data_IF_374937784895
#
_entry.id   IF_374937784895
#
_cell.length_a   1.000
_cell.length_b   1.000
_cell.length_c   1.000
_cell.angle_alpha   90.00
_cell.angle_beta   90.00
_cell.angle_gamma   90.00
#
_symmetry.space_group_name_H-M   'P 1'
#
loop_
_entity.id
_entity.type
_entity.pdbx_description
1 polymer ?
#
# COMPACT_ATOMS: atom_id res chain seq x y z
N UNK A 1 3.83 18.00 -16.05
CA UNK A 1 2.55 18.74 -15.71
C UNK A 1 1.05 17.98 -16.19
N UNK A 2 1.11 18.20 -17.57
CA UNK A 2 -0.12 17.61 -17.95
C UNK A 2 -0.49 16.16 -17.15
N UNK A 3 0.65 15.15 -17.42
CA UNK A 3 0.41 13.65 -16.72
C UNK A 3 -0.55 13.58 -15.35
N UNK A 4 0.49 14.74 -14.35
CA UNK A 4 -0.43 14.99 -13.46
C UNK A 4 -1.33 15.15 -13.29
N UNK A 5 -1.85 15.85 -13.63
CA UNK A 5 -3.54 16.63 -14.04
C UNK A 5 -4.34 15.51 -14.41
N UNK A 6 -4.03 14.51 -15.35
CA UNK A 6 -4.91 13.69 -15.69
C UNK A 6 -5.03 12.66 -14.94
N UNK A 7 -3.91 11.85 -14.22
CA UNK A 7 -4.10 11.11 -12.94
C UNK A 7 -5.10 11.59 -12.10
N UNK A 8 -5.21 13.03 -11.65
CA UNK A 8 -5.58 13.64 -10.21
C UNK A 8 -7.35 13.75 -10.84
N UNK A 9 -7.78 13.92 -12.19
CA UNK A 9 -8.68 13.92 -12.61
C UNK A 9 -9.51 12.47 -12.64
N UNK A 10 -8.43 11.71 -13.38
CA UNK A 10 -9.21 10.35 -13.26
C UNK A 10 -9.36 9.78 -11.79
N UNK A 11 -8.60 9.82 -10.84
CA UNK A 11 -8.60 9.59 -9.41
C UNK A 11 -9.86 10.24 -9.09
N UNK A 12 -10.23 11.38 -8.84
CA UNK A 12 -11.17 12.24 -8.24
C UNK A 12 -12.78 11.59 -9.05
N UNK A 13 -12.51 11.24 -10.29
CA UNK A 13 -14.13 10.80 -10.95
C UNK A 13 -14.21 9.27 -10.55
N UNK A 14 -12.93 8.41 -10.44
CA UNK A 14 -13.26 6.83 -10.14
C UNK A 14 -12.76 6.87 -9.48
N UNK A 15 -12.26 6.99 -7.97
CA UNK A 15 -12.32 6.84 -7.10
C UNK A 15 -13.65 6.30 -6.37
N UNK A 16 -14.60 6.92 -5.97
CA UNK A 16 -15.66 7.61 -5.45
C UNK A 16 -16.29 6.17 -5.92
N UNK A 17 -16.49 5.88 -7.02
CA UNK A 17 -17.22 4.47 -7.42
C UNK A 17 -16.58 2.98 -7.33
N UNK A 18 -15.57 3.23 -7.08
CA UNK A 18 -14.25 2.01 -6.76
C UNK A 18 -14.78 1.95 -5.00
N UNK A 19 -14.82 2.95 -4.52
CA UNK A 19 -15.28 2.83 -2.85
C UNK A 19 -16.80 2.52 -2.71
N UNK A 20 -17.27 2.92 -3.56
CA UNK A 20 -18.76 2.63 -3.30
C UNK A 20 -18.76 0.73 -3.71
N UNK A 21 -18.54 0.33 -4.63
CA UNK A 21 -18.54 -0.81 -5.08
C UNK A 21 -17.64 -1.60 -4.18
N UNK A 22 -16.36 -1.44 -3.65
CA UNK A 22 -15.59 -2.12 -2.51
C UNK A 22 -16.33 -2.38 -0.96
N UNK A 23 -17.07 -1.02 -0.56
CA UNK A 23 -17.44 -1.19 0.15
C UNK A 23 -18.68 -2.13 0.41
N UNK A 24 -19.83 -1.80 -1.05
CA UNK A 24 -20.82 -2.89 -1.26
C UNK A 24 -20.63 -4.36 -0.90
N UNK A 25 -19.18 -5.02 -1.61
CA UNK A 25 -18.71 -5.69 -2.21
C UNK A 25 -18.14 -6.76 -1.11
N UNK A 26 -16.99 -5.84 -0.50
CA UNK A 26 -16.20 -6.51 0.68
C UNK A 26 -16.79 -6.20 2.50
N UNK A 27 -17.34 -4.89 2.26
CA UNK A 27 -17.46 -4.40 4.02
C UNK A 27 -16.24 -4.21 4.58
N UNK A 28 -15.12 -3.78 4.01
CA UNK A 28 -14.33 -3.52 4.97
C UNK A 28 -14.24 -2.61 5.69
N UNK A 29 -13.97 -2.82 7.61
CA UNK A 29 -13.33 -1.75 8.21
C UNK A 29 -12.26 -0.87 8.07
N UNK A 30 -12.69 0.06 7.57
CA UNK A 30 -11.75 1.05 7.59
C UNK A 30 -10.88 1.81 8.92
N UNK A 31 -10.26 1.55 9.40
CA UNK A 31 -9.78 2.18 11.27
C UNK A 31 -8.71 3.05 10.57
N UNK A 32 -8.69 4.46 11.91
CA UNK A 32 -7.85 5.25 11.89
C UNK A 32 -7.19 5.78 10.53
N UNK A 33 -8.54 6.06 10.07
CA UNK A 33 -8.07 6.66 8.36
C UNK A 33 -7.64 8.25 8.65
N UNK A 34 -8.18 8.50 9.73
CA UNK A 34 -7.99 10.32 9.83
C UNK A 34 -6.49 10.68 10.38
N UNK A 35 -5.54 9.51 10.45
CA UNK A 35 -3.84 9.62 11.11
C UNK A 35 -3.25 9.66 9.61
N UNK A 36 -3.74 9.82 8.15
CA UNK A 36 -3.32 10.01 7.14
C UNK A 36 -2.99 11.24 6.64
N UNK A 37 -2.00 12.11 7.01
CA UNK A 37 -1.52 13.55 6.83
C UNK A 37 -2.23 13.75 5.40
N UNK A 38 -2.99 15.41 5.45
CA UNK A 38 -3.83 15.77 4.27
C UNK A 38 -2.99 16.09 3.58
N UNK A 39 -2.05 16.94 3.65
CA UNK A 39 -0.79 17.72 2.81
C UNK A 39 0.26 16.87 3.36
N UNK A 40 1.27 17.76 2.50
CA UNK A 40 2.91 17.25 2.29
C UNK A 40 3.11 15.89 1.80
N UNK A 41 4.21 15.30 1.48
CA UNK A 41 4.84 14.30 1.11
C UNK A 41 4.58 12.89 2.05
N UNK A 42 3.63 11.98 1.29
CA UNK A 42 3.64 10.69 2.18
C UNK A 42 3.88 9.57 1.16
N UNK A 43 4.08 8.73 1.72
CA UNK A 43 4.34 6.98 1.84
C UNK A 43 3.42 6.54 2.46
N UNK A 44 2.77 6.20 1.58
CA UNK A 44 1.67 4.58 2.18
C UNK A 44 1.91 3.58 2.14
N UNK A 45 1.84 2.70 3.01
CA UNK A 45 2.71 1.56 3.13
C UNK A 45 1.80 0.33 3.93
N UNK A 46 1.94 -1.06 3.00
CA UNK A 46 0.96 -1.85 3.39
C UNK A 46 1.34 -3.07 3.09
N UNK A 47 1.26 -4.59 3.83
CA UNK A 47 1.28 -5.25 3.44
C UNK A 47 0.70 -6.20 1.99
N UNK A 48 1.02 -7.26 0.94
CA UNK A 48 0.57 -7.26 0.27
C UNK A 48 0.45 -8.60 0.04
N UNK A 49 -0.65 -8.99 0.28
CA UNK A 49 -1.72 -10.65 0.37
C UNK A 49 -2.60 -10.84 -1.43
N UNK A 50 -3.11 -10.05 -1.60
CA UNK A 50 -3.97 -9.86 -2.57
C UNK A 50 -3.92 -8.58 -3.87
N UNK A 51 -4.53 -8.99 -5.19
CA UNK A 51 -4.11 -8.35 -6.25
C UNK A 51 -5.09 -6.91 -5.93
N UNK A 52 -6.16 -6.70 -4.86
CA UNK A 52 -6.88 -5.54 -4.61
C UNK A 52 -6.52 -4.90 -2.86
N UNK A 53 -5.32 -4.95 -2.78
CA UNK A 53 -4.60 -4.50 -1.76
C UNK A 53 -4.33 -2.98 -1.67
N UNK A 54 -4.32 -2.19 -2.61
CA UNK A 54 -3.93 -0.92 -2.67
C UNK A 54 -5.34 -0.06 -2.83
N UNK A 55 -6.83 -0.87 -3.33
CA UNK A 55 -8.13 -0.23 -3.24
C UNK A 55 -8.56 0.33 -1.40
N UNK A 56 -7.77 -0.22 -0.74
CA UNK A 56 -8.39 -0.25 0.33
C UNK A 56 -7.63 1.39 1.38
N UNK A 57 -6.28 1.39 0.63
CA UNK A 57 -5.95 2.80 0.97
C UNK A 57 -5.85 3.94 0.17
N UNK A 58 -6.63 3.45 -1.10
CA UNK A 58 -7.50 4.91 -1.49
C UNK A 58 -9.33 4.72 -1.27
N UNK A 59 -9.72 3.97 -0.45
CA UNK A 59 -10.95 3.73 0.42
C UNK A 59 -10.52 4.64 1.46
N UNK A 60 -9.11 4.86 2.04
CA UNK A 60 -8.94 5.16 3.75
C UNK A 60 -8.57 7.28 3.07
N UNK A 61 -8.45 7.85 2.38
CA UNK A 61 -8.25 9.03 1.77
C UNK A 61 -8.59 8.99 0.49
N UNK A 62 -8.74 10.84 0.35
CA UNK A 62 -9.09 11.44 -1.13
C UNK A 62 -7.90 11.65 -1.83
N UNK A 63 -6.84 11.69 -1.27
CA UNK A 63 -5.53 12.03 -2.32
C UNK A 63 -5.25 10.94 -3.25
N UNK A 64 -4.99 11.60 -4.48
CA UNK A 64 -4.14 10.90 -5.31
C UNK A 64 -3.26 9.98 -4.73
N UNK A 65 -3.24 8.66 -5.33
CA UNK A 65 -2.13 7.93 -4.73
C UNK A 65 -1.54 7.19 -6.02
N UNK A 66 -0.66 7.21 -6.10
CA UNK A 66 0.64 6.56 -7.12
C UNK A 66 1.01 5.31 -6.64
N UNK A 67 0.59 4.26 -7.38
CA UNK A 67 1.62 2.83 -6.80
C UNK A 67 2.24 2.50 -7.43
N UNK A 68 3.66 2.16 -6.92
CA UNK A 68 4.62 1.41 -7.81
C UNK A 68 3.80 0.04 -7.97
N UNK A 69 4.03 -0.34 -9.23
CA UNK A 69 3.40 -1.70 -10.56
C UNK A 69 4.42 -2.36 -11.18
N UNK A 70 4.22 -3.56 -10.80
CA UNK A 70 5.09 -4.24 -11.87
C UNK A 70 5.11 -4.03 -13.44
N UNK A 71 6.21 -4.02 -14.05
CA UNK A 71 6.61 -2.91 -15.58
C UNK A 71 5.70 -3.92 -16.68
N UNK A 72 5.50 -5.32 -16.48
CA UNK A 72 4.62 -6.05 -17.42
C UNK A 72 3.68 -5.34 -17.56
N UNK A 73 2.39 -4.79 -16.11
CA UNK A 73 1.41 -4.46 -16.38
C UNK A 73 1.30 -3.37 -17.41
N UNK A 74 2.09 -3.00 -18.04
CA UNK A 74 2.08 -1.62 -18.83
C UNK A 74 2.49 -2.03 -20.20
N UNK A 75 2.52 -3.11 -20.71
CA UNK A 75 3.14 -3.44 -21.80
C UNK A 75 1.78 -4.64 -22.62
N UNK A 76 0.84 -4.86 -21.75
CA UNK A 76 -0.35 -5.87 -22.35
C UNK A 76 -1.44 -4.57 -22.75
N UNK A 77 -2.72 -5.20 -22.58
CA UNK A 77 -4.23 -4.88 -23.24
C UNK A 77 -4.47 -4.01 -21.68
N UNK A 78 -3.98 -4.01 -20.51
CA UNK A 78 -4.41 -3.18 -19.63
C UNK A 78 -3.79 -2.00 -19.24
N UNK A 79 -2.67 -1.98 -20.20
CA UNK A 79 -1.69 -0.77 -20.33
C UNK A 79 -2.28 0.67 -19.77
N UNK A 80 -3.33 0.58 -20.31
CA UNK A 80 -4.13 2.12 -20.58
C UNK A 80 -4.54 2.56 -19.27
N UNK A 81 -5.07 1.51 -18.43
CA UNK A 81 -5.60 1.54 -17.06
C UNK A 81 -4.35 1.96 -16.19
N UNK A 82 -3.24 0.85 -16.31
CA UNK A 82 -2.30 1.12 -15.16
C UNK A 82 -2.06 3.06 -15.62
N UNK A 83 -1.49 2.91 -16.49
CA UNK A 83 -0.96 4.75 -16.63
C UNK A 83 -2.36 5.71 -15.92
N UNK A 84 -3.38 5.60 -16.56
CA UNK A 84 -4.77 6.39 -16.32
C UNK A 84 -4.85 5.80 -14.68
N UNK A 85 -4.15 5.20 -13.92
CA UNK A 85 -4.43 5.13 -12.74
C UNK A 85 -3.22 5.96 -11.94
N UNK A 86 -1.85 6.43 -12.82
CA UNK A 86 -0.93 7.13 -12.33
C UNK A 86 -0.18 6.20 -11.66
N UNK A 87 0.10 4.90 -12.52
CA UNK A 87 1.34 4.08 -11.27
C UNK A 87 2.48 4.20 -12.11
N UNK A 88 3.42 3.74 -10.92
CA UNK A 88 4.80 4.11 -11.47
C UNK A 88 5.68 2.82 -12.16
N UNK A 89 5.33 2.29 -13.22
CA UNK A 89 5.77 1.21 -13.35
C UNK A 89 7.43 0.62 -12.62
N UNK A 90 7.37 -0.31 -12.03
CA UNK A 90 8.51 -1.25 -11.78
C UNK A 90 9.36 -2.88 -12.17
N UNK A 91 10.41 -2.28 -12.70
CA UNK A 91 11.32 -3.50 -13.14
C UNK A 91 11.96 -4.35 -12.08
N UNK A 92 10.91 -5.08 -10.99
CA UNK A 92 11.60 -5.83 -9.85
C UNK A 92 12.75 -6.79 -10.15
N UNK A 93 12.88 -7.02 -11.43
CA UNK A 93 14.55 -7.79 -11.18
C UNK A 93 16.07 -7.03 -11.71
N UNK A 94 15.75 -5.72 -11.67
CA UNK A 94 17.08 -5.32 -11.39
C UNK A 94 16.92 -3.75 -10.22
N UNK A 95 17.58 -3.27 -10.12
CA UNK A 95 17.60 -1.58 -8.73
C UNK A 95 16.99 -0.66 -10.00
N UNK A 96 16.01 -0.59 -10.43
CA UNK A 96 15.28 0.33 -10.95
C UNK A 96 14.99 1.89 -10.85
N UNK A 97 16.25 2.81 -10.62
CA UNK A 97 16.98 3.97 -10.43
C UNK A 97 15.32 4.74 -11.02
N UNK A 98 14.95 4.42 -12.22
CA UNK A 98 14.08 5.06 -13.14
C UNK A 98 12.55 5.32 -12.07
N UNK A 99 12.26 4.17 -11.73
CA UNK A 99 11.17 3.83 -10.72
C UNK A 99 11.15 4.80 -9.62
N UNK A 100 12.33 4.34 -8.95
CA UNK A 100 12.67 5.43 -7.84
C UNK A 100 12.64 6.79 -7.63
N UNK A 101 13.12 7.21 -9.13
CA UNK A 101 13.22 8.76 -9.76
C UNK A 101 11.99 9.47 -9.58
N UNK A 102 11.09 8.53 -10.40
CA UNK A 102 9.60 9.06 -10.41
C UNK A 102 9.00 8.80 -9.40
N UNK A 103 9.62 8.15 -8.40
CA UNK A 103 8.38 8.38 -7.16
C UNK A 103 9.28 9.52 -5.89
N UNK A 104 10.04 10.01 -6.11
CA UNK A 104 10.97 10.67 -5.66
C UNK A 104 10.24 12.19 -6.26
N UNK A 105 10.27 11.93 -7.74
CA UNK A 105 9.35 13.11 -8.22
C UNK A 105 7.86 13.87 -7.49
N UNK A 106 6.91 12.54 -7.61
CA UNK A 106 5.92 12.85 -7.05
C UNK A 106 5.77 12.94 -5.15
N UNK A 107 6.90 12.99 -4.35
CA UNK A 107 6.78 12.90 -3.29
C UNK A 107 7.58 14.70 -3.60
N UNK A 108 8.44 14.58 -3.72
CA UNK A 108 9.00 16.13 -4.06
C UNK A 108 8.28 17.29 -4.34
N UNK A 109 6.67 16.83 -5.11
CA UNK A 109 5.81 17.62 -5.39
C UNK A 109 4.57 17.31 -4.03
N UNK A 110 5.02 16.87 -3.18
CA UNK A 110 4.10 16.76 -1.68
C UNK A 110 2.67 15.54 -2.22
N UNK A 111 3.56 15.03 -3.41
CA UNK A 111 2.27 13.85 -3.70
C UNK A 111 2.18 12.56 -2.69
N UNK A 112 1.56 12.07 -3.26
CA UNK A 112 1.60 10.71 -2.30
C UNK A 112 1.63 9.02 -2.85
N UNK A 113 2.62 8.50 -2.51
CA UNK A 113 2.78 7.28 -2.91
C UNK A 113 2.43 6.14 -2.35
N UNK A 114 2.05 4.93 -2.87
CA UNK A 114 1.92 4.13 -2.69
C UNK A 114 2.44 2.95 -2.74
N UNK A 115 3.14 2.12 -1.59
CA UNK A 115 4.02 0.92 -1.97
C UNK A 115 3.42 -0.33 -0.82
N UNK A 116 4.37 -1.40 -1.16
CA UNK A 116 3.91 -2.85 -0.40
C UNK A 116 5.44 -3.18 -0.02
N UNK A 117 6.22 -2.97 1.01
CA UNK A 117 7.77 -3.12 1.14
C UNK A 117 7.79 -4.51 0.98
N UNK A 118 7.46 -5.75 1.16
CA UNK A 118 7.75 -6.83 1.06
C UNK A 118 8.10 -7.16 -0.69
N UNK A 119 7.97 -5.75 -1.67
CA UNK A 119 7.75 -6.02 -2.99
C UNK A 119 7.29 -7.35 -3.59
N UNK A 120 6.78 -8.09 -3.43
CA UNK A 120 5.90 -8.82 -3.86
C UNK A 120 4.78 -9.38 -3.11
N UNK A 121 3.73 -10.33 -3.39
CA UNK A 121 2.74 -10.22 -2.34
C UNK A 121 2.98 -11.75 -2.01
N UNK A 122 2.86 -11.91 -0.22
CA UNK A 122 3.23 -13.00 0.82
C UNK A 122 1.95 -13.76 0.22
N UNK A 123 2.45 -14.91 -0.69
CA UNK A 123 1.52 -15.84 -0.72
C UNK A 123 1.87 -17.58 0.03
N UNK A 124 2.66 -17.24 1.40
CA UNK A 124 3.35 -18.18 1.90
C UNK A 124 2.29 -18.37 3.15
N UNK A 125 2.21 -19.49 4.11
CA UNK A 125 1.92 -19.71 5.02
C UNK A 125 2.58 -19.47 6.07
N UNK A 126 4.17 -19.37 5.81
CA UNK A 126 5.18 -19.69 6.64
C UNK A 126 5.48 -18.38 7.83
N UNK A 127 4.94 -17.46 6.83
CA UNK A 127 5.93 -16.31 7.59
C UNK A 127 4.83 -14.74 7.85
N UNK A 128 4.08 -14.38 8.71
CA UNK A 128 3.55 -13.29 9.00
C UNK A 128 3.63 -11.78 8.11
N UNK A 129 4.66 -11.23 8.06
CA UNK A 129 5.28 -10.77 6.97
C UNK A 129 6.60 -11.04 6.06
N UNK A 130 6.58 -10.69 5.13
CA UNK A 130 8.18 -10.91 4.36
C UNK A 130 9.07 -10.11 4.57
N UNK A 131 10.13 -10.25 4.69
CA UNK A 131 11.34 -9.33 4.57
C UNK A 131 11.06 -7.94 4.09
N UNK A 132 11.03 -6.52 4.33
CA UNK A 132 11.04 -5.28 3.71
C UNK A 132 12.53 -4.75 2.87
N UNK A 133 12.26 -5.00 1.84
CA UNK A 133 13.15 -3.97 1.13
C UNK A 133 13.20 -2.33 2.05
N UNK A 134 14.63 -1.78 1.58
CA UNK A 134 15.18 -0.22 2.14
C UNK A 134 14.30 0.48 1.24
N UNK A 135 13.76 0.04 0.25
CA UNK A 135 13.34 1.19 -0.81
C UNK A 135 12.10 2.64 -0.04
N UNK A 136 11.37 1.92 0.53
CA UNK A 136 10.29 2.87 1.29
C UNK A 136 11.24 3.77 2.28
N UNK A 137 12.02 3.24 3.18
CA UNK A 137 13.03 4.21 4.30
C UNK A 137 13.97 5.21 3.41
N UNK A 138 14.74 4.49 2.55
CA UNK A 138 15.42 5.14 1.70
C UNK A 138 14.64 6.37 1.04
N UNK A 139 13.50 6.74 0.52
CA UNK A 139 12.09 7.17 -0.82
C UNK A 139 12.31 8.41 0.78
N UNK A 140 11.44 7.89 1.87
CA UNK A 140 11.16 8.36 3.31
C UNK A 140 12.48 9.53 3.45
N UNK A 141 13.43 9.12 3.98
CA UNK A 141 14.64 9.86 4.16
C UNK A 141 15.29 11.04 3.37
N UNK A 142 15.33 10.73 1.79
CA UNK A 142 15.41 11.63 0.85
C UNK A 142 14.89 12.49 0.76
N UNK A 143 13.31 12.81 0.99
CA UNK A 143 12.60 13.45 0.67
C UNK A 143 11.58 13.95 1.56
N UNK A 144 11.97 13.86 3.05
CA UNK A 144 11.09 13.68 4.38
C UNK A 144 9.84 13.77 4.65
N UNK A 145 9.33 12.59 3.23
CA UNK A 145 7.73 11.83 3.45
C UNK A 145 7.46 11.47 4.61
N UNK A 146 6.15 11.69 5.28
CA UNK A 146 6.03 10.51 6.24
C UNK A 146 5.78 9.56 6.12
N UNK A 147 5.88 8.60 6.47
CA UNK A 147 5.51 6.85 6.15
C UNK A 147 4.17 7.04 6.82
N UNK A 148 3.48 6.53 5.79
CA UNK A 148 1.88 6.18 7.06
C UNK A 148 1.98 4.35 6.89
N UNK A 149 2.31 3.54 7.72
CA UNK A 149 1.98 2.54 7.93
C UNK A 149 0.54 1.82 7.91
N UNK A 150 0.31 0.70 7.25
CA UNK A 150 -0.94 0.27 7.29
C UNK A 150 -1.00 -1.13 7.57
N UNK A 151 -2.27 -1.75 8.32
CA UNK A 151 -1.62 -3.32 8.44
C UNK A 151 -3.33 -4.02 7.50
N UNK A 152 -3.24 -5.12 6.81
CA UNK A 152 -4.37 -5.11 5.98
C UNK A 152 -4.69 -6.62 6.68
N UNK A 153 -5.58 -7.28 6.94
CA UNK A 153 -6.14 -8.76 7.56
C UNK A 153 -7.60 -9.29 7.11
N UNK A 154 -8.13 -10.12 7.62
CA UNK A 154 -8.88 -10.85 6.92
C UNK A 154 -9.17 -11.22 5.11
N UNK A 155 -10.69 -11.78 5.04
CA UNK A 155 -10.67 -12.50 4.07
C UNK A 155 -11.33 -12.12 2.62
N UNK A 156 -11.15 -12.05 1.68
CA UNK A 156 -11.57 -11.27 0.15
C UNK A 156 -13.09 -11.88 -0.13
N UNK A 157 -13.81 -12.15 1.05
CA UNK A 157 -15.41 -12.42 0.33
C UNK A 157 -16.26 -11.67 0.48
N UNK A 158 -18.00 -12.21 0.12
CA UNK A 158 -18.30 -11.09 0.02
C UNK A 158 -19.22 -10.48 1.25
N UNK A 159 -18.95 -9.70 1.44
CA UNK A 159 -19.47 -8.76 2.63
C UNK A 159 -18.81 -9.77 3.95
N UNK A 160 -17.72 -9.60 3.95
CA UNK A 160 -16.58 -9.92 4.60
C UNK A 160 -16.37 -9.32 6.24
N UNK A 161 -16.90 -10.05 7.57
CA UNK A 161 -16.84 -9.51 8.47
C UNK A 161 -15.38 -9.67 9.28
N UNK A 162 -14.38 -10.38 8.64
CA UNK A 162 -13.35 -9.47 9.10
C UNK A 162 -12.07 -8.78 8.32
N UNK A 163 -12.59 -8.54 7.29
CA UNK A 163 -11.76 -7.79 6.52
C UNK A 163 -11.57 -6.12 6.94
N UNK A 164 -10.05 -6.10 7.18
CA UNK A 164 -9.70 -4.69 8.40
C UNK A 164 -8.52 -4.57 7.33
N UNK A 165 -8.81 -3.15 7.16
CA UNK A 165 -7.67 -2.34 7.30
C UNK A 165 -7.25 -1.23 8.11
N UNK A 166 -5.96 -1.22 8.68
CA UNK A 166 -5.72 0.08 9.69
C UNK A 166 -4.56 0.64 9.63
N UNK A 167 -4.14 2.28 9.93
CA UNK A 167 -3.94 3.26 9.54
C UNK A 167 -2.88 3.10 10.48
N UNK A 168 -1.58 3.10 10.88
CA UNK A 168 -1.17 2.82 11.91
C UNK A 168 -0.36 4.42 12.01
N UNK A 169 0.50 4.76 13.09
CA UNK A 169 0.89 5.94 13.60
C UNK A 169 2.05 6.23 12.48
N UNK A 170 1.72 7.73 12.21
CA UNK A 170 2.76 8.51 11.08
C UNK A 170 3.79 8.51 11.45
N UNK A 171 4.79 8.39 10.83
CA UNK A 171 6.11 8.85 10.77
C UNK A 171 7.17 9.32 10.06
N UNK A 172 8.61 10.18 10.63
CA UNK A 172 9.74 10.82 9.52
C UNK A 172 10.47 9.70 9.95
N UNK A 173 11.41 9.44 8.99
CA UNK A 173 12.37 9.34 9.01
C UNK A 173 13.81 10.08 8.97
N UNK A 174 14.15 10.19 9.76
CA UNK A 174 15.72 11.40 10.38
C UNK A 174 16.88 10.99 9.20
N UNK A 175 17.30 12.22 8.78
CA UNK A 175 18.07 12.54 7.74
C UNK A 175 19.39 10.90 8.43
N UNK A 176 19.93 11.88 9.43
CA UNK A 176 20.94 10.36 10.22
C UNK A 176 20.60 9.22 10.94
N UNK A 177 19.55 8.74 10.74
CA UNK A 177 18.99 7.56 10.96
C UNK A 177 19.05 6.48 10.50
N UNK A 178 19.56 5.67 10.61
CA UNK A 178 20.62 4.23 9.83
C UNK A 178 19.07 3.61 9.46
N UNK A 179 19.43 3.37 8.05
CA UNK A 179 18.06 2.61 6.84
C UNK A 179 17.35 1.55 7.53
N UNK A 180 18.56 0.18 8.32
CA UNK A 180 17.85 -0.83 9.09
C UNK A 180 17.26 -0.25 10.28
N UNK A 181 17.63 0.48 11.02
CA UNK A 181 16.44 0.69 11.88
C UNK A 181 15.19 1.17 11.99
N UNK A 182 15.20 2.32 10.79
CA UNK A 182 14.24 2.60 9.90
C UNK A 182 13.06 1.60 9.82
N UNK A 183 13.69 0.93 8.68
CA UNK A 183 13.20 0.00 8.26
C UNK A 183 12.80 -1.66 9.21
N UNK A 184 13.39 -1.21 10.60
CA UNK A 184 12.60 -2.62 11.42
C UNK A 184 11.49 -2.04 12.21
N UNK A 185 11.95 -0.69 12.86
CA UNK A 185 10.55 0.55 13.18
C UNK A 185 9.46 0.18 12.35
N UNK A 186 9.55 0.32 10.84
CA UNK A 186 8.25 0.14 9.98
C UNK A 186 7.93 -1.24 9.97
N UNK A 187 8.95 -1.80 9.95
CA UNK A 187 8.45 -3.67 10.36
C UNK A 187 7.41 -3.93 11.61
N UNK A 188 7.98 -3.74 12.98
CA UNK A 188 7.46 -3.72 14.10
C UNK A 188 6.73 -3.17 14.36
N UNK A 189 6.07 -2.20 13.64
CA UNK A 189 4.95 -1.55 13.42
C UNK A 189 3.67 -1.94 12.50
N UNK A 190 4.17 -2.38 11.54
CA UNK A 190 3.27 -3.15 10.77
C UNK A 190 2.54 -4.49 11.35
N UNK A 191 3.46 -4.97 12.01
CA UNK A 191 3.39 -6.16 12.62
C UNK A 191 2.47 -6.25 13.98
N UNK A 192 2.62 -5.09 14.69
CA UNK A 192 1.53 -4.88 15.27
C UNK A 192 0.67 -4.24 15.03
N UNK A 193 0.09 -3.33 14.03
CA UNK A 193 -0.54 -2.95 13.50
C UNK A 193 -1.73 -4.28 12.97
N UNK A 194 -1.10 -5.07 12.43
CA UNK A 194 -1.75 -6.22 12.05
C UNK A 194 -2.27 -7.31 13.34
N UNK A 195 -1.29 -7.57 14.41
CA UNK A 195 -2.26 -8.09 15.15
C UNK A 195 -2.77 -7.75 16.51
N UNK A 196 -3.47 -6.59 15.79
CA UNK A 196 -4.06 -5.62 16.59
C UNK A 196 -5.65 -5.77 15.75
N UNK A 197 -5.75 -5.68 14.61
CA UNK A 197 -6.89 -6.40 13.32
C UNK A 197 -7.38 -7.56 13.74
N UNK A 198 -6.21 -8.90 14.03
CA UNK A 198 -6.79 -9.76 14.40
C UNK A 198 -7.59 -9.95 15.59
N UNK A 199 -6.74 -9.31 16.78
CA UNK A 199 -7.52 -9.15 17.94
C UNK A 199 -8.75 -9.09 17.97
N UNK A 200 -8.85 -7.77 17.02
CA UNK A 200 -9.90 -7.12 16.67
C UNK A 200 -11.29 -8.37 16.21
N UNK A 201 -11.08 -8.99 15.23
CA UNK A 201 -11.43 -9.74 14.91
C UNK A 201 -11.52 -11.29 15.06
N UNK A 202 -11.11 -11.44 16.33
CA UNK A 202 -11.21 -12.44 17.07
C UNK A 202 -10.47 -13.81 16.39
N UNK A 203 -9.23 -13.67 15.38
CA UNK A 203 -8.48 -14.21 14.97
C UNK A 203 -6.93 -14.34 15.14
N UNK A 204 -6.50 -15.73 14.97
CA UNK A 204 -5.16 -16.19 14.80
C UNK A 204 -4.47 -15.87 13.77
N UNK A 205 -2.97 -15.65 13.94
CA UNK A 205 -1.83 -15.57 13.40
C UNK A 205 -2.10 -16.56 12.37
N UNK A 206 -2.04 -18.02 12.69
CA UNK A 206 -2.08 -19.30 11.38
C UNK A 206 -3.20 -19.24 10.78
N UNK A 207 -4.56 -18.75 11.51
CA UNK A 207 -5.91 -18.59 10.34
C UNK A 207 -5.85 -17.40 9.57
N UNK A 208 -5.23 -16.27 9.96
CA UNK A 208 -4.88 -15.09 8.68
C UNK A 208 -3.71 -16.19 7.68
N UNK A 209 -2.87 -16.89 8.16
CA UNK A 209 -2.01 -17.52 7.13
C UNK A 209 -2.42 -18.33 6.04
N UNK A 210 -3.12 -19.30 6.74
CA UNK A 210 -4.33 -19.89 5.88
C UNK A 210 -4.81 -19.74 5.12
N UNK A 211 -5.61 -18.17 5.37
CA UNK A 211 -6.69 -17.77 4.59
C UNK A 211 -5.99 -17.06 3.39
N UNK A 212 -4.53 -16.78 3.33
CA UNK A 212 -3.81 -15.91 2.35
C UNK A 212 -3.58 -16.95 1.26
N UNK A 213 -3.22 -18.39 1.68
CA UNK A 213 -2.68 -19.40 0.70
C UNK A 213 -4.04 -19.83 -0.27
N UNK A 214 -5.87 -19.41 0.54
CA UNK A 214 -7.12 -19.81 -0.63
C UNK A 214 -7.25 -18.81 -1.22
N UNK A 215 -6.48 -17.12 -1.02
CA UNK A 215 -7.10 -15.86 -1.89
C UNK A 215 -6.30 -16.08 -2.87
N UNK A 216 -4.76 -16.93 -2.29
CA UNK A 216 -3.70 -16.85 -3.59
C UNK A 216 -3.96 -17.85 -4.92
N UNK A 217 -5.00 -19.03 -4.42
CA UNK A 217 -5.57 -19.98 -5.50
C UNK A 217 -6.80 -19.38 -6.27
N UNK A 218 -7.16 -18.13 -6.18
CA UNK A 218 -7.97 -17.51 -6.76
C UNK A 218 -7.82 -16.02 -7.67
N UNK A 219 -7.16 -16.35 -7.00
CA UNK A 219 -6.51 -14.91 -7.67
C UNK A 219 -5.03 -15.13 -9.40
#
# INVERSE_FOLDING_TARGET
>A
MANKRKHETAFRLLSPIMRGLFRIYYNPKIINKEAIPKEGPILIVCNHKHVFDQCFAIMATKRPIRYMAKKEYFDGNKAWFFKLAGCIPVDRTIHDYKAKSAALEVLNLDGAVGLFPEGTRNKTNDVFLLPFKFGTVSMAQKTGATIVPCGLTGDYTFRSKNLMFRVGKPFKVDKDMNLEEANDKLFKEMERIMKLNLKETDRTVEEELNSRCQDAKKA
#
